data_IF_033319529286
#
_entry.id   IF_033319529286
#
_cell.length_a   1.000
_cell.length_b   1.000
_cell.length_c   1.000
_cell.angle_alpha   90.00
_cell.angle_beta   90.00
_cell.angle_gamma   90.00
#
_symmetry.space_group_name_H-M   'P 1'
#
loop_
_entity.id
_entity.type
_entity.pdbx_description
1 polymer ?
#
# COMPACT_ATOMS: atom_id res chain seq x y z
N UNK A 1 0.18 -1.79 25.00
CA UNK A 1 0.00 -1.85 23.66
C UNK A 1 0.83 -2.38 23.10
N UNK A 2 1.23 -4.00 23.15
CA UNK A 2 2.40 -4.51 22.44
C UNK A 2 1.67 -5.58 21.61
N UNK A 3 0.97 -5.47 20.45
CA UNK A 3 1.20 -5.90 19.37
C UNK A 3 1.98 -6.51 18.58
N UNK A 4 2.49 -7.90 19.18
CA UNK A 4 4.28 -8.60 18.60
C UNK A 4 3.80 -8.42 16.94
N UNK A 5 4.90 -7.80 16.26
CA UNK A 5 5.10 -7.75 14.92
C UNK A 5 4.70 -9.40 14.28
N UNK A 6 3.40 -9.46 13.47
CA UNK A 6 3.29 -10.39 13.63
C UNK A 6 4.01 -11.41 12.21
N UNK A 7 4.59 -12.44 12.19
CA UNK A 7 5.58 -12.37 11.34
C UNK A 7 5.08 -12.71 9.83
N UNK A 8 5.67 -12.62 8.55
CA UNK A 8 5.00 -12.65 7.86
C UNK A 8 4.34 -14.23 7.01
N UNK A 9 4.53 -14.95 7.96
CA UNK A 9 3.95 -16.46 7.61
C UNK A 9 2.87 -16.93 8.20
N UNK A 10 2.61 -16.35 9.59
CA UNK A 10 1.09 -15.76 10.08
C UNK A 10 0.12 -14.80 9.29
N UNK A 11 0.63 -13.65 9.13
CA UNK A 11 0.07 -12.65 7.77
C UNK A 11 -0.54 -13.66 6.69
N UNK A 12 0.54 -13.95 6.46
CA UNK A 12 0.28 -15.13 5.08
C UNK A 12 -1.09 -16.20 5.28
N UNK A 13 -1.35 -17.11 6.59
CA UNK A 13 -2.39 -17.61 7.25
C UNK A 13 -3.31 -17.25 7.12
N UNK A 14 -3.28 -16.43 7.80
CA UNK A 14 -4.86 -15.08 8.11
C UNK A 14 -5.53 -14.68 6.58
N UNK A 15 -4.53 -14.07 6.17
CA UNK A 15 -4.70 -13.80 5.13
C UNK A 15 -5.93 -14.90 3.73
N UNK A 16 -5.08 -15.85 3.94
CA UNK A 16 -5.31 -17.38 2.76
C UNK A 16 -7.20 -17.56 3.82
N UNK A 17 -7.28 -17.76 5.32
CA UNK A 17 -8.21 -17.91 5.28
C UNK A 17 -9.48 -16.76 5.02
N UNK A 18 -8.79 -15.48 5.06
CA UNK A 18 -9.98 -14.93 4.88
C UNK A 18 -9.99 -14.67 3.30
N UNK A 19 -9.62 -15.11 2.19
CA UNK A 19 -9.84 -15.43 1.03
C UNK A 19 -10.72 -16.53 0.92
N UNK A 20 -10.64 -17.48 1.30
CA UNK A 20 -11.79 -18.90 1.41
C UNK A 20 -13.24 -18.17 1.90
N UNK A 21 -13.00 -17.65 3.05
CA UNK A 21 -14.51 -16.62 3.55
C UNK A 21 -14.56 -15.66 2.61
N UNK A 22 -13.51 -14.96 1.73
CA UNK A 22 -14.41 -14.13 0.61
C UNK A 22 -15.04 -14.58 -0.40
N UNK A 23 -14.34 -16.38 -0.90
CA UNK A 23 -14.94 -16.83 -2.11
C UNK A 23 -16.60 -17.69 -1.41
N UNK A 24 -17.01 -17.99 0.08
CA UNK A 24 -17.96 -18.03 0.21
C UNK A 24 -19.47 -16.22 0.80
N UNK A 25 -18.87 -15.79 0.76
CA UNK A 25 -18.95 -13.98 0.65
C UNK A 25 -19.71 -13.83 -0.49
N UNK A 26 -18.69 -14.60 -1.68
CA UNK A 26 -18.76 -14.46 -3.09
C UNK A 26 -20.11 -15.20 -3.80
N UNK A 27 -20.22 -16.50 -3.27
CA UNK A 27 -20.79 -17.27 -3.64
C UNK A 27 -22.40 -16.99 -3.15
N UNK A 28 -22.50 -16.26 -1.65
CA UNK A 28 -23.63 -15.57 -1.21
C UNK A 28 -24.28 -14.08 -1.86
N UNK A 29 -23.26 -13.96 -2.48
CA UNK A 29 -23.38 -12.44 -3.51
C UNK A 29 -24.15 -12.85 -4.39
N UNK A 30 -23.74 -13.56 -5.10
CA UNK A 30 -24.21 -14.53 -6.92
C UNK A 30 -26.13 -14.97 -6.60
N UNK A 31 -25.82 -15.44 -5.03
CA UNK A 31 -27.76 -16.06 -4.75
C UNK A 31 -28.10 -14.72 -4.65
N UNK A 32 -27.61 -14.08 -4.15
CA UNK A 32 -28.76 -12.26 -3.73
C UNK A 32 -28.45 -11.79 -5.00
N UNK A 33 -27.72 -12.02 -5.99
CA UNK A 33 -28.16 -11.16 -7.61
C UNK A 33 -28.69 -11.76 -8.25
N UNK A 34 -29.04 -13.20 -8.19
CA UNK A 34 -29.88 -14.34 -8.89
C UNK A 34 -31.72 -13.25 -8.24
N UNK A 35 -31.66 -13.06 -7.59
CA UNK A 35 -33.10 -12.79 -7.08
C UNK A 35 -33.42 -13.11 -5.46
N UNK A 36 -32.76 -13.96 -4.93
CA UNK A 36 -32.77 -14.47 -3.59
C UNK A 36 -33.32 -13.51 -2.80
N UNK A 37 -34.77 -13.34 -2.02
CA UNK A 37 -34.64 -12.81 -1.12
C UNK A 37 -34.70 -13.60 0.35
N UNK A 38 -33.73 -14.02 0.84
CA UNK A 38 -34.04 -15.38 2.09
C UNK A 38 -33.08 -14.25 2.67
N UNK A 39 -33.56 -14.25 3.86
CA UNK A 39 -33.47 -13.28 5.15
C UNK A 39 -32.53 -13.64 5.37
N UNK A 40 -32.39 -15.55 5.97
CA UNK A 40 -30.94 -15.96 6.05
C UNK A 40 -29.73 -15.41 5.13
N UNK A 41 -29.68 -15.81 3.59
CA UNK A 41 -28.47 -15.44 3.03
C UNK A 41 -28.38 -13.37 3.42
N UNK A 42 -29.25 -13.24 3.47
CA UNK A 42 -28.67 -11.55 3.58
C UNK A 42 -27.77 -11.75 5.22
N UNK A 43 -28.47 -12.41 6.02
CA UNK A 43 -28.07 -11.98 6.88
C UNK A 43 -26.02 -12.54 7.49
N UNK A 44 -25.97 -14.02 6.77
CA UNK A 44 -25.01 -14.64 6.24
C UNK A 44 -23.88 -13.82 5.66
N UNK A 45 -24.38 -13.73 4.50
CA UNK A 45 -23.78 -12.35 3.84
C UNK A 45 -23.36 -10.73 4.61
N UNK A 46 -24.21 -10.35 5.25
CA UNK A 46 -23.98 -9.44 6.29
C UNK A 46 -22.55 -9.69 7.19
N UNK A 47 -22.40 -10.70 7.99
CA UNK A 47 -21.52 -11.10 8.59
C UNK A 47 -20.07 -11.19 7.55
N UNK A 48 -20.22 -12.22 6.54
CA UNK A 48 -19.06 -12.03 5.63
C UNK A 48 -18.54 -11.17 4.85
N UNK A 49 -19.33 -10.10 4.74
CA UNK A 49 -19.19 -8.60 3.69
C UNK A 49 -17.69 -7.96 3.77
N UNK A 50 -17.16 -8.10 5.01
CA UNK A 50 -15.81 -7.96 5.46
C UNK A 50 -14.02 -8.49 4.93
N UNK A 51 -14.69 -9.91 4.23
CA UNK A 51 -13.87 -10.69 3.68
C UNK A 51 -14.00 -10.44 2.24
N UNK A 52 -15.38 -10.38 1.75
CA UNK A 52 -15.49 -10.39 0.51
C UNK A 52 -14.63 -9.41 -0.63
N UNK A 53 -13.68 -8.55 -0.14
CA UNK A 53 -12.52 -7.76 -0.88
C UNK A 53 -11.44 -8.34 -1.16
N UNK A 54 -11.15 -9.53 0.11
CA UNK A 54 -10.45 -10.66 0.19
C UNK A 54 -10.59 -11.84 -1.14
N UNK A 55 -12.01 -12.26 -1.16
CA UNK A 55 -12.12 -13.19 -2.37
C UNK A 55 -11.99 -12.59 -3.77
N UNK A 56 -12.23 -11.08 -3.98
CA UNK A 56 -12.04 -10.29 -5.43
C UNK A 56 -10.44 -10.16 -5.47
N UNK A 57 -9.91 -10.67 -5.09
CA UNK A 57 -8.25 -11.01 -5.35
C UNK A 57 -8.24 -12.00 -6.14
N UNK A 58 -9.19 -12.93 -6.14
CA UNK A 58 -9.09 -14.27 -7.00
C UNK A 58 -9.30 -13.91 -8.43
N UNK A 59 -10.16 -12.79 -8.50
CA UNK A 59 -10.86 -12.50 -9.92
C UNK A 59 -9.96 -12.04 -10.72
N UNK A 60 -8.90 -11.92 -10.22
CA UNK A 60 -7.55 -11.59 -11.05
C UNK A 60 -7.26 -13.19 -12.01
N UNK A 61 -7.35 -13.84 -11.51
CA UNK A 61 -6.61 -15.52 -11.56
C UNK A 61 -7.83 -16.31 -12.40
N UNK A 62 -8.99 -16.36 -12.16
CA UNK A 62 -10.44 -16.64 -12.30
C UNK A 62 -11.59 -15.91 -12.57
N UNK A 63 -12.23 -16.61 -13.59
CA UNK A 63 -13.52 -15.42 -14.02
C UNK A 63 -14.72 -16.20 -12.69
N UNK A 64 -14.63 -17.25 -12.34
CA UNK A 64 -15.69 -17.37 -11.23
C UNK A 64 -14.57 -17.84 -9.87
N UNK A 65 -14.86 -17.19 -8.89
CA UNK A 65 -14.15 -17.16 -7.74
C UNK A 65 -14.59 -18.51 -6.90
N UNK A 66 -15.57 -19.20 -6.99
CA UNK A 66 -16.17 -19.98 -6.14
C UNK A 66 -15.10 -21.28 -6.80
N UNK A 67 -15.07 -21.31 -8.06
CA UNK A 67 -13.81 -22.68 -8.68
C UNK A 67 -12.20 -22.26 -8.51
N UNK A 68 -11.90 -21.56 -7.40
CA UNK A 68 -10.65 -21.22 -7.60
C UNK A 68 -9.99 -22.51 -7.04
N UNK A 69 -8.67 -23.23 -8.31
CA UNK A 69 -7.99 -24.20 -7.19
C UNK A 69 -6.39 -23.58 -6.52
N UNK A 70 -6.20 -24.98 -5.48
CA UNK A 70 -5.11 -24.20 -4.28
C UNK A 70 -4.16 -23.59 -4.83
N UNK A 71 -3.61 -23.68 -5.88
CA UNK A 71 -2.73 -23.04 -6.78
C UNK A 71 -2.46 -21.37 -6.61
N UNK A 72 -4.23 -21.22 -6.64
CA UNK A 72 -4.60 -20.06 -7.24
C UNK A 72 -4.85 -19.09 -5.92
N UNK A 73 -5.12 -19.89 -5.17
CA UNK A 73 -5.30 -19.33 -4.00
C UNK A 73 -4.76 -18.50 -3.47
N UNK A 74 -3.07 -19.76 -3.04
CA UNK A 74 -1.44 -19.34 -2.65
C UNK A 74 -0.58 -18.38 -3.52
N UNK A 75 -0.88 -18.08 -5.21
CA UNK A 75 -0.61 -17.33 -5.62
C UNK A 75 -0.85 -15.98 -5.60
N UNK A 76 -2.59 -16.07 -5.19
CA UNK A 76 -3.63 -14.51 -4.60
C UNK A 76 -2.67 -13.82 -3.34
N UNK A 77 -2.45 -15.30 -2.42
CA UNK A 77 -1.91 -14.47 -0.76
C UNK A 77 -0.38 -14.46 -0.86
N UNK A 78 -0.25 -14.70 -2.11
CA UNK A 78 1.81 -14.24 -2.04
C UNK A 78 1.17 -12.83 -2.90
N UNK A 79 0.72 -12.88 -3.57
CA UNK A 79 0.56 -11.23 -4.69
C UNK A 79 -0.02 -10.14 -3.83
N UNK A 80 -0.85 -10.66 -2.72
CA UNK A 80 -1.47 -9.65 -1.99
C UNK A 80 -1.08 -9.34 -0.88
N UNK A 81 0.42 -9.43 -0.37
CA UNK A 81 0.81 -8.83 -0.03
C UNK A 81 2.50 -7.90 -0.88
N UNK A 82 2.14 -6.42 -0.62
CA UNK A 82 3.13 -5.09 -1.44
C UNK A 82 4.23 -5.61 -1.26
N UNK A 83 5.11 -5.45 -2.41
CA UNK A 83 6.27 -5.61 -2.81
C UNK A 83 6.69 -4.44 -1.91
N UNK A 84 7.07 -5.32 -0.38
CA UNK A 84 7.47 -4.26 0.89
C UNK A 84 8.99 -3.66 0.50
N UNK A 85 9.74 -4.07 -0.35
CA UNK A 85 11.22 -3.56 -1.09
C UNK A 85 11.06 -1.80 -1.39
N UNK A 86 10.42 -1.45 -2.78
CA UNK A 86 10.38 -0.01 -3.27
C UNK A 86 9.82 1.10 -1.89
N UNK A 87 8.88 0.46 -0.65
CA UNK A 87 8.70 1.40 -0.26
C UNK A 87 9.45 1.62 0.81
N UNK A 88 10.42 0.77 1.24
CA UNK A 88 11.36 0.63 2.48
C UNK A 88 12.74 1.69 1.73
N UNK A 89 13.38 1.10 0.52
CA UNK A 89 14.00 2.34 -0.48
C UNK A 89 13.77 3.62 -0.59
N UNK A 90 11.93 4.13 -1.32
CA UNK A 90 11.63 5.48 -1.15
C UNK A 90 11.72 5.99 0.73
N UNK A 91 11.51 4.84 1.08
CA UNK A 91 11.57 6.27 2.90
C UNK A 91 12.69 6.31 2.94
N UNK A 92 13.83 5.22 2.73
CA UNK A 92 15.03 5.74 3.23
C UNK A 92 15.52 7.07 2.23
N UNK A 93 15.34 7.03 1.14
CA UNK A 93 15.73 8.37 0.16
C UNK A 93 15.19 9.67 0.44
N UNK A 94 13.76 9.25 0.77
CA UNK A 94 13.14 10.63 1.78
C UNK A 94 14.08 11.20 2.60
N UNK A 95 14.14 10.03 3.87
CA UNK A 95 14.67 10.21 5.11
C UNK A 95 16.45 11.12 4.69
N UNK A 96 16.99 10.35 3.69
CA UNK A 96 18.68 10.86 3.63
C UNK A 96 18.32 12.29 3.01
N UNK A 97 17.09 12.66 1.61
CA UNK A 97 16.98 14.13 1.50
C UNK A 97 17.06 15.23 2.51
N UNK A 98 16.16 14.44 3.44
CA UNK A 98 15.53 15.46 4.31
C UNK A 98 16.61 16.28 5.37
N UNK A 99 17.51 14.77 5.63
CA UNK A 99 18.94 14.95 6.22
C UNK A 99 19.77 15.88 5.60
N UNK A 100 19.90 15.48 4.75
CA UNK A 100 20.85 16.26 3.81
C UNK A 100 20.64 17.87 3.45
N UNK A 101 19.01 18.41 3.06
CA UNK A 101 18.65 19.46 3.22
C UNK A 101 19.16 20.27 4.55
N UNK A 102 18.85 19.67 5.78
CA UNK A 102 18.80 20.26 7.18
C UNK A 102 20.26 20.61 7.60
N UNK A 103 20.92 19.48 6.82
CA UNK A 103 22.69 19.85 6.95
C UNK A 103 23.40 20.90 6.13
N UNK A 104 22.35 21.43 4.94
CA UNK A 104 23.27 22.52 4.10
C UNK A 104 22.51 23.72 4.75
N UNK A 105 21.40 23.46 5.31
CA UNK A 105 20.38 24.74 5.88
C UNK A 105 21.11 25.41 7.08
N UNK A 106 21.43 24.17 8.09
CA UNK A 106 22.50 24.27 8.94
C UNK A 106 23.92 24.48 8.73
N UNK A 107 24.64 24.29 8.24
CA UNK A 107 25.71 24.88 7.65
C UNK A 107 25.49 26.43 7.05
N UNK A 108 25.03 26.73 6.34
CA UNK A 108 24.48 27.96 5.64
C UNK A 108 24.34 29.19 6.72
N UNK A 109 23.29 28.68 7.37
CA UNK A 109 22.85 29.51 8.76
C UNK A 109 23.87 29.79 10.35
N UNK A 110 25.23 28.69 10.07
CA UNK A 110 26.12 28.75 10.88
C UNK A 110 27.37 29.69 10.65
N UNK A 111 27.15 29.81 8.87
CA UNK A 111 28.10 30.45 8.29
C UNK A 111 27.73 32.18 8.39
N UNK A 112 26.14 32.19 8.40
CA UNK A 112 25.83 33.60 8.38
C UNK A 112 26.20 34.33 9.56
N UNK A 113 25.65 33.26 10.82
CA UNK A 113 26.20 33.77 12.34
C UNK A 113 27.68 34.30 12.37
N UNK A 114 28.56 33.27 11.68
CA UNK A 114 30.22 33.45 11.75
C UNK A 114 30.34 34.73 11.24
N UNK A 115 29.56 35.58 10.22
CA UNK A 115 29.37 36.59 9.24
C UNK A 115 30.75 36.13 7.95
N UNK A 116 30.96 34.68 7.99
CA UNK A 116 31.59 33.73 6.54
C UNK A 116 30.69 33.58 5.61
N UNK A 117 30.07 34.69 4.99
CA UNK A 117 29.48 34.76 4.20
C UNK A 117 29.92 34.44 2.85
N UNK A 118 30.40 33.46 2.01
CA UNK A 118 30.69 33.52 0.98
C UNK A 118 32.03 32.76 0.80
N UNK A 119 33.02 32.75 1.79
CA UNK A 119 34.13 31.93 2.36
C UNK A 119 34.44 30.32 1.32
N UNK A 120 33.25 29.90 1.75
CA UNK A 120 33.33 28.44 1.55
C UNK A 120 32.72 27.98 0.22
N UNK A 121 33.29 27.97 -1.09
CA UNK A 121 32.73 27.53 -1.81
C UNK A 121 32.37 25.85 -2.45
N UNK A 122 32.53 24.98 -1.13
CA UNK A 122 31.48 24.18 -1.41
C UNK A 122 30.33 23.99 -0.71
N UNK A 123 30.09 24.91 0.12
CA UNK A 123 28.60 25.32 0.91
C UNK A 123 28.12 25.97 -0.75
N UNK A 124 28.14 26.92 -0.89
CA UNK A 124 27.46 27.29 -2.18
C UNK A 124 27.36 26.39 -3.25
N UNK A 125 28.06 25.69 -3.76
CA UNK A 125 28.00 24.09 -4.65
C UNK A 125 27.08 23.42 -4.13
N UNK A 126 27.02 23.33 -3.17
CA UNK A 126 26.61 22.22 -1.93
C UNK A 126 24.84 22.94 -2.21
N UNK A 127 24.48 24.11 -1.85
CA UNK A 127 23.28 24.59 -2.28
C UNK A 127 22.73 24.70 -2.91
N UNK A 128 23.97 25.20 -4.72
CA UNK A 128 23.49 24.94 -6.10
C UNK A 128 22.91 23.27 -6.23
N UNK A 129 23.90 22.05 -5.55
CA UNK A 129 23.42 21.49 -5.77
C UNK A 129 21.90 20.36 -5.18
N UNK A 130 21.25 21.55 -4.16
CA UNK A 130 20.61 21.18 -3.18
C UNK A 130 18.98 21.79 -4.22
N UNK A 131 19.24 22.67 -5.01
CA UNK A 131 18.35 22.93 -5.23
C UNK A 131 16.82 22.42 -6.01
N UNK A 132 17.71 21.10 -6.70
CA UNK A 132 16.54 19.80 -6.89
C UNK A 132 16.17 18.61 -5.71
N UNK A 133 16.51 18.89 -4.98
CA UNK A 133 16.66 17.89 -3.38
C UNK A 133 15.21 17.93 -3.16
N UNK A 134 14.62 18.90 -2.74
CA UNK A 134 13.20 19.35 -2.24
C UNK A 134 12.36 18.86 -2.75
N UNK A 135 12.35 18.77 -4.75
CA UNK A 135 11.49 18.06 -5.64
C UNK A 135 11.69 16.99 -5.45
N UNK A 136 12.54 16.27 -5.34
CA UNK A 136 12.88 14.44 -5.18
C UNK A 136 11.72 14.22 -3.93
N UNK A 137 12.33 15.03 -2.59
CA UNK A 137 11.53 14.46 -1.63
C UNK A 137 10.41 14.83 -1.53
N UNK A 138 9.55 15.59 -1.98
CA UNK A 138 7.89 15.82 -2.09
C UNK A 138 7.65 14.88 -3.00
N UNK A 139 8.25 14.03 -4.25
CA UNK A 139 7.84 13.06 -5.28
C UNK A 139 7.78 11.77 -4.35
N UNK A 140 8.72 11.67 -3.53
CA UNK A 140 8.98 9.96 -2.95
C UNK A 140 8.05 10.03 -1.59
N UNK A 141 7.95 11.29 -1.32
CA UNK A 141 6.89 11.68 -0.02
C UNK A 141 5.21 11.13 -0.61
N UNK A 142 4.92 11.76 -1.67
CA UNK A 142 3.54 11.34 -2.02
C UNK A 142 3.57 9.58 -2.44
N UNK A 143 4.90 9.14 -3.18
CA UNK A 143 4.73 8.26 -3.25
C UNK A 143 4.90 7.25 -2.24
N UNK A 144 5.12 7.65 -0.77
CA UNK A 144 5.11 6.50 0.05
C UNK A 144 4.02 6.67 0.18
N UNK A 145 3.02 7.86 0.47
CA UNK A 145 1.62 7.90 0.88
C UNK A 145 0.77 6.89 -0.01
N UNK A 146 1.48 7.04 -1.30
CA UNK A 146 0.41 6.61 -2.63
C UNK A 146 0.56 5.45 -2.36
N UNK A 147 1.84 4.76 -2.56
CA UNK A 147 1.81 3.57 -2.59
C UNK A 147 1.98 2.88 -1.15
N UNK A 148 2.12 3.38 0.18
CA UNK A 148 1.52 3.02 1.56
C UNK A 148 -0.08 2.54 1.18
N UNK A 149 -1.20 2.82 0.68
CA UNK A 149 -2.18 2.58 0.02
C UNK A 149 -2.36 1.38 -1.10
N UNK A 150 -1.55 0.88 -1.29
CA UNK A 150 -1.49 -0.47 -2.56
C UNK A 150 -1.06 -1.33 -1.63
N UNK A 151 -2.18 -2.42 -1.02
CA UNK A 151 -3.18 -2.85 -2.45
C UNK A 151 -5.31 -2.11 -1.64
N UNK A 152 -5.46 -1.54 -0.88
CA UNK A 152 -5.84 -1.18 -0.67
C UNK A 152 -6.70 0.55 -0.55
N UNK A 153 -7.31 0.89 -1.51
CA UNK A 153 -7.72 2.10 -1.99
C UNK A 153 -7.98 3.35 -0.71
N UNK A 154 -8.83 2.50 -0.13
CA UNK A 154 -9.49 2.66 1.62
C UNK A 154 -9.24 1.07 2.28
N UNK A 155 -8.85 1.62 3.61
CA UNK A 155 -9.07 0.50 4.63
C UNK A 155 -10.34 -0.43 4.06
N UNK A 156 -9.90 -1.69 4.17
CA UNK A 156 -10.50 -2.92 3.72
C UNK A 156 -11.43 -3.04 2.55
N UNK A 157 -11.09 -2.33 1.69
CA UNK A 157 -12.05 -1.97 0.22
C UNK A 157 -11.33 -2.15 -0.88
N UNK A 158 -11.69 -2.83 -2.22
CA UNK A 158 -10.73 -3.69 -3.15
C UNK A 158 -9.88 -2.09 -4.00
N UNK A 159 -8.66 -2.83 -4.46
CA UNK A 159 -7.83 -2.84 -5.30
C UNK A 159 -8.23 -1.30 -6.06
N UNK A 160 -7.28 -0.13 -6.17
CA UNK A 160 -7.39 1.00 -6.90
C UNK A 160 -7.30 0.48 -8.53
N UNK A 161 -6.72 -0.74 -8.61
CA UNK A 161 -6.54 -1.26 -10.35
C UNK A 161 -8.22 -1.83 -10.74
N UNK A 162 -9.14 -2.12 -10.21
CA UNK A 162 -10.29 -2.79 -10.41
C UNK A 162 -10.98 -1.02 -10.96
N UNK A 163 -10.67 -0.39 -10.29
CA UNK A 163 -11.83 1.24 -10.61
C UNK A 163 -11.39 1.51 -12.20
N UNK A 164 -10.24 0.91 -12.23
CA UNK A 164 -9.34 1.68 -13.52
C UNK A 164 -9.99 1.13 -14.63
N UNK A 165 -10.57 -0.31 -14.65
CA UNK A 165 -10.76 -1.56 -15.65
C UNK A 165 -12.02 -1.35 -16.55
N UNK A 166 -13.20 -0.46 -14.99
CA UNK A 166 -14.28 -0.25 -15.32
C UNK A 166 -14.49 0.64 -16.12
N UNK A 167 -13.54 1.72 -16.61
CA UNK A 167 -13.92 2.79 -16.98
C UNK A 167 -13.48 2.79 -18.93
N UNK A 168 -13.66 1.70 -19.08
CA UNK A 168 -12.91 1.41 -20.67
C UNK A 168 -14.47 0.72 -20.97
#
# INVERSE_FOLDING_TARGET
MDTPVIGLKELMVQHEERIRNGMKAYSLLEQLRSGSTDQAVRDQFNSMKKDLGYGLLLKRYTPNVADATEAQIQQATKDSIPRVAPLYFAFRIMVACGFLLLAIIALSFWSVIRNRIGEKKWLLRAALYGIPLPWIAVEAGWFVAEYGRQPWAIGEVPACRQLWRTRH
#
